data_IF_694222336996
#
_entry.id   IF_694222336996
#
_cell.length_a   1.000
_cell.length_b   1.000
_cell.length_c   1.000
_cell.angle_alpha   90.00
_cell.angle_beta   90.00
_cell.angle_gamma   90.00
#
_symmetry.space_group_name_H-M   'P 1'
#
loop_
_entity.id
_entity.type
_entity.pdbx_description
1 polymer ?
#
# COMPACT_ATOMS: atom_id res chain seq x y z
N UNK A 1 -17.86 -2.66 -20.25
CA UNK A 1 -18.11 -1.39 -19.72
C UNK A 1 -17.14 -0.51 -18.67
N UNK A 2 -16.50 -1.06 -17.67
CA UNK A 2 -15.60 -0.19 -16.52
C UNK A 2 -14.35 -0.08 -17.10
N UNK A 3 -13.76 -1.18 -18.81
CA UNK A 3 -12.79 -1.17 -18.88
C UNK A 3 -11.60 -1.73 -18.07
N UNK A 4 -12.00 -3.03 -17.30
CA UNK A 4 -10.92 -3.51 -16.72
C UNK A 4 -10.13 -4.45 -17.63
N UNK A 5 -10.69 -5.42 -18.52
CA UNK A 5 -9.74 -5.74 -20.01
C UNK A 5 -10.27 -4.47 -21.08
N UNK A 6 -8.78 -4.42 -21.43
CA UNK A 6 -8.69 -3.12 -22.39
C UNK A 6 -8.58 -3.67 -24.22
N UNK A 7 -7.72 -4.37 -24.12
CA UNK A 7 -7.38 -5.41 -25.36
C UNK A 7 -8.50 -5.44 -26.61
N UNK A 8 -9.60 -5.69 -25.75
CA UNK A 8 -10.55 -6.17 -26.12
C UNK A 8 -12.18 -5.36 -26.33
N UNK A 9 -12.33 -4.37 -27.32
CA UNK A 9 -13.77 -3.52 -27.31
C UNK A 9 -14.50 -3.78 -28.74
N UNK A 10 -15.80 -4.71 -27.62
CA UNK A 10 -16.79 -4.96 -29.06
C UNK A 10 -17.19 -3.47 -29.66
N UNK A 11 -17.65 -3.20 -30.98
CA UNK A 11 -18.18 -1.91 -31.46
C UNK A 11 -19.63 -1.96 -30.43
N UNK A 12 -19.97 -2.56 -30.23
CA UNK A 12 -21.59 -1.74 -29.92
C UNK A 12 -21.59 -1.50 -27.93
N UNK A 13 -20.08 -1.50 -27.41
CA UNK A 13 -19.74 -1.32 -25.95
C UNK A 13 -19.42 0.13 -25.72
N UNK A 14 -20.03 0.96 -24.79
CA UNK A 14 -19.81 2.27 -24.66
C UNK A 14 -19.02 1.88 -23.47
N UNK A 15 -17.14 2.65 -23.46
CA UNK A 15 -16.66 2.42 -22.02
C UNK A 15 -17.11 3.74 -21.37
N UNK A 16 -16.58 3.31 -20.13
CA UNK A 16 -17.52 4.77 -19.31
C UNK A 16 -16.10 4.91 -17.78
N UNK A 17 -15.14 3.65 -17.92
CA UNK A 17 -14.11 4.01 -16.96
C UNK A 17 -12.69 2.96 -17.42
N UNK A 18 -11.52 3.04 -17.36
CA UNK A 18 -10.33 3.06 -17.98
C UNK A 18 -9.61 2.43 -16.53
N UNK A 19 -10.31 1.40 -16.21
CA UNK A 19 -10.27 0.95 -14.46
C UNK A 19 -8.48 0.10 -14.64
N UNK A 20 -8.48 -0.46 -15.90
CA UNK A 20 -6.92 -1.12 -16.31
C UNK A 20 -5.85 -0.16 -15.73
N UNK A 21 -5.81 0.96 -16.51
CA UNK A 21 -4.90 1.98 -16.28
C UNK A 21 -4.69 2.69 -14.64
N UNK A 22 -6.02 3.17 -14.44
CA UNK A 22 -5.96 3.04 -12.67
C UNK A 22 -5.91 2.50 -12.20
N UNK A 23 -5.59 1.25 -11.62
CA UNK A 23 -5.49 0.28 -11.08
C UNK A 23 -3.63 0.19 -11.25
N UNK A 24 -3.29 -0.16 -12.04
CA UNK A 24 -1.82 -0.16 -12.59
C UNK A 24 -1.27 1.01 -12.32
N UNK A 25 -1.62 2.49 -12.57
CA UNK A 25 -1.47 3.85 -11.83
C UNK A 25 -0.98 3.64 -10.04
N UNK A 26 -2.47 3.03 -9.58
CA UNK A 26 -2.55 3.28 -7.96
C UNK A 26 -1.43 1.99 -7.21
N UNK A 27 -1.45 1.11 -8.18
CA UNK A 27 -0.52 0.28 -7.54
C UNK A 27 0.93 0.29 -7.76
N UNK A 28 1.32 1.07 -8.53
CA UNK A 28 2.63 1.71 -8.87
C UNK A 28 3.29 2.93 -8.09
N UNK A 29 2.15 3.78 -7.73
CA UNK A 29 2.32 4.77 -6.69
C UNK A 29 2.28 4.19 -5.29
N UNK A 30 1.66 3.28 -4.60
CA UNK A 30 1.85 2.49 -3.69
C UNK A 30 3.20 1.87 -3.31
N UNK A 31 3.38 1.11 -5.00
CA UNK A 31 4.85 0.70 -4.60
C UNK A 31 6.18 1.64 -4.41
N UNK A 32 5.77 2.42 -4.89
CA UNK A 32 6.81 3.85 -4.81
C UNK A 32 6.90 4.22 -3.32
N UNK A 33 5.51 4.53 -2.93
CA UNK A 33 5.84 4.87 -1.71
C UNK A 33 6.10 4.00 -0.38
N UNK A 34 6.17 2.93 -0.70
CA UNK A 34 6.50 1.89 0.32
C UNK A 34 8.06 1.99 0.10
N UNK A 35 8.74 1.89 -1.46
CA UNK A 35 9.96 1.72 -1.86
C UNK A 35 11.08 3.28 -1.27
N UNK A 36 10.01 4.19 -1.42
CA UNK A 36 10.37 5.85 -0.89
C UNK A 36 10.65 5.34 1.02
N UNK A 37 9.97 4.44 1.41
CA UNK A 37 9.24 4.64 3.46
C UNK A 37 8.42 5.63 3.11
N UNK A 38 7.67 6.41 2.85
CA UNK A 38 6.58 7.52 2.95
C UNK A 38 5.73 6.16 3.26
N UNK A 39 5.19 5.36 3.20
CA UNK A 39 4.05 4.55 3.81
C UNK A 39 4.98 3.44 4.34
N UNK A 40 3.78 2.82 5.22
CA UNK A 40 3.12 3.51 6.16
C UNK A 40 3.29 4.86 6.49
N UNK A 41 2.71 6.12 6.69
CA UNK A 41 3.05 7.24 7.38
C UNK A 41 2.65 7.06 8.85
N UNK A 42 2.86 8.20 9.90
CA UNK A 42 1.96 8.44 11.29
C UNK A 42 0.93 8.27 11.13
N UNK A 43 0.18 8.75 10.42
CA UNK A 43 -1.43 8.73 10.11
C UNK A 43 -2.23 6.80 9.59
N UNK A 44 -1.18 6.24 9.15
CA UNK A 44 -1.24 5.16 8.64
C UNK A 44 -0.75 4.24 9.91
N UNK A 45 0.01 3.90 10.97
CA UNK A 45 0.26 4.02 11.75
C UNK A 45 -0.17 3.79 12.80
N UNK A 46 -0.39 2.78 13.82
CA UNK A 46 -0.63 2.75 15.54
C UNK A 46 0.88 3.26 16.26
N UNK A 47 0.43 3.73 17.22
CA UNK A 47 1.54 4.51 18.46
C UNK A 47 1.12 3.67 19.92
N UNK A 48 2.72 3.21 19.84
CA UNK A 48 2.58 2.47 21.09
C UNK A 48 2.63 3.73 22.34
N UNK A 49 2.20 3.57 23.27
CA UNK A 49 2.47 4.55 24.60
C UNK A 49 3.67 4.07 24.90
N UNK A 50 4.14 5.54 25.69
CA UNK A 50 5.73 5.17 26.13
C UNK A 50 6.28 4.09 26.85
N UNK A 51 5.68 4.12 28.16
CA UNK A 51 5.43 3.13 29.02
C UNK A 51 5.37 1.72 28.56
N UNK A 52 4.70 1.72 27.60
CA UNK A 52 4.60 0.16 26.84
C UNK A 52 5.53 -0.50 26.19
N UNK A 53 6.01 0.62 25.12
CA UNK A 53 6.97 0.85 24.37
C UNK A 53 8.22 0.56 25.18
N UNK A 54 8.97 0.89 26.24
CA UNK A 54 9.83 0.83 27.15
C UNK A 54 9.47 -0.80 27.74
N UNK A 55 8.77 -1.31 28.68
CA UNK A 55 8.58 -2.63 28.98
C UNK A 55 8.70 -3.38 27.91
N UNK A 56 8.54 -3.00 26.61
CA UNK A 56 8.80 -4.33 25.35
C UNK A 56 10.06 -4.37 24.97
N UNK A 57 10.70 -3.16 25.01
CA UNK A 57 12.21 -2.65 24.80
C UNK A 57 12.94 -3.09 25.92
N UNK A 58 13.18 -3.60 26.94
CA UNK A 58 13.48 -3.94 28.46
C UNK A 58 13.36 -5.55 28.21
N UNK A 59 11.75 -6.12 27.40
CA UNK A 59 11.91 -7.59 27.34
C UNK A 59 12.50 -7.75 25.88
N UNK A 60 12.57 -7.16 24.89
CA UNK A 60 12.89 -7.07 23.65
C UNK A 60 14.60 -7.85 23.28
N UNK A 61 14.97 -7.13 24.08
CA UNK A 61 16.68 -6.78 23.69
C UNK A 61 17.70 -8.20 24.05
N UNK A 62 16.46 -9.30 23.78
CA UNK A 62 17.76 -10.80 24.22
C UNK A 62 17.31 -11.43 22.61
N UNK A 63 17.33 -10.59 21.70
CA UNK A 63 17.38 -11.40 19.91
C UNK A 63 17.86 -10.43 19.14
N UNK A 64 19.11 -10.00 19.35
CA UNK A 64 19.70 -9.71 18.37
C UNK A 64 21.11 -9.83 18.28
N UNK A 65 21.61 -11.80 17.89
CA UNK A 65 22.78 -11.48 17.77
C UNK A 65 22.73 -12.29 16.09
N UNK A 66 23.37 -11.96 15.41
CA UNK A 66 23.74 -12.38 13.81
C UNK A 66 24.57 -11.57 13.04
#
# INVERSE_FOLDING_TARGET
VLGIEDRISPKFVRRYANVKADSVAALSAYADDVRARRFPSDDESYHLNGDVAEALGLYGAATKTA
#
